data_IF_830199067749
#
_entry.id   IF_830199067749
#
_cell.length_a   1.000
_cell.length_b   1.000
_cell.length_c   1.000
_cell.angle_alpha   90.00
_cell.angle_beta   90.00
_cell.angle_gamma   90.00
#
_symmetry.space_group_name_H-M   'P 1'
#
loop_
_entity.id
_entity.type
_entity.pdbx_description
1 polymer ?
#
# COMPACT_ATOMS: atom_id res chain seq x y z
N UNK A 1 1.42 18.85 -12.81
CA UNK A 1 2.81 18.98 -12.75
C UNK A 1 3.20 18.60 -13.94
N UNK A 2 4.17 18.77 -14.57
CA UNK A 2 4.84 18.44 -15.93
C UNK A 2 5.93 17.93 -16.03
N UNK A 3 5.89 16.54 -16.49
CA UNK A 3 8.19 16.02 -15.79
C UNK A 3 8.22 15.83 -17.49
N UNK A 4 9.37 15.95 -17.73
CA UNK A 4 10.05 15.64 -18.93
C UNK A 4 10.08 13.88 -19.30
N UNK A 5 10.08 13.04 -18.54
CA UNK A 5 10.61 11.62 -18.52
C UNK A 5 10.12 11.25 -16.89
N UNK A 6 9.86 9.72 -17.13
CA UNK A 6 9.53 8.85 -15.77
C UNK A 6 10.40 9.02 -14.94
N UNK A 7 11.66 9.31 -15.56
CA UNK A 7 13.09 9.48 -14.46
C UNK A 7 12.74 10.51 -13.34
N UNK A 8 12.11 11.87 -14.16
CA UNK A 8 11.93 13.49 -13.65
C UNK A 8 10.35 13.06 -12.75
N UNK A 9 9.70 12.32 -13.07
CA UNK A 9 8.59 12.08 -12.46
C UNK A 9 8.61 11.79 -11.04
N UNK A 10 9.11 10.53 -10.89
CA UNK A 10 9.74 9.52 -9.43
C UNK A 10 10.26 10.54 -8.85
N UNK A 11 11.23 11.28 -9.34
CA UNK A 11 12.17 12.18 -8.45
C UNK A 11 11.21 13.21 -7.59
N UNK A 12 10.77 13.82 -8.91
CA UNK A 12 9.94 14.85 -8.20
C UNK A 12 8.68 14.01 -7.11
N UNK A 13 7.82 12.96 -6.71
CA UNK A 13 7.24 12.45 -6.38
C UNK A 13 8.06 11.95 -4.78
N UNK A 14 9.42 11.41 -5.15
CA UNK A 14 9.59 11.01 -4.04
C UNK A 14 10.19 12.78 -3.30
N UNK A 15 10.45 13.58 -3.64
CA UNK A 15 11.09 14.87 -3.19
C UNK A 15 9.26 15.45 -2.41
N UNK A 16 8.72 15.43 -2.93
CA UNK A 16 7.25 15.41 -2.68
C UNK A 16 6.75 14.96 -1.19
N UNK A 17 7.10 13.64 -1.53
CA UNK A 17 7.08 13.03 -0.63
C UNK A 17 7.19 13.30 0.96
N UNK A 18 8.64 13.21 0.41
CA UNK A 18 9.85 13.94 1.60
C UNK A 18 9.25 15.15 2.38
N UNK A 19 9.25 16.28 1.79
CA UNK A 19 8.48 17.36 1.87
C UNK A 19 7.22 17.23 2.66
N UNK A 20 6.46 16.38 2.52
CA UNK A 20 5.44 16.81 3.27
C UNK A 20 5.02 16.10 4.45
N UNK A 21 6.18 15.05 4.86
CA UNK A 21 6.96 13.93 5.63
C UNK A 21 7.63 15.32 6.92
N UNK A 22 8.30 16.22 6.09
CA UNK A 22 8.94 17.17 6.61
C UNK A 22 8.29 18.75 7.48
N UNK A 23 6.95 18.57 6.96
CA UNK A 23 6.02 19.15 7.07
C UNK A 23 5.17 18.56 8.39
N UNK A 24 5.29 17.40 8.41
CA UNK A 24 4.41 17.40 9.40
C UNK A 24 3.48 16.33 9.23
N UNK A 25 2.91 15.61 7.83
CA UNK A 25 2.06 15.02 7.47
C UNK A 25 2.43 13.42 7.99
N UNK A 26 1.58 12.46 8.57
CA UNK A 26 1.94 11.32 9.07
C UNK A 26 2.62 10.55 7.47
N UNK A 27 3.30 9.50 7.30
CA UNK A 27 3.26 8.98 6.64
C UNK A 27 2.37 7.90 5.55
N UNK A 28 1.66 7.58 6.63
CA UNK A 28 0.27 6.41 6.50
C UNK A 28 -1.10 7.57 5.57
N UNK A 29 -1.12 9.02 5.78
CA UNK A 29 -1.89 9.96 5.36
C UNK A 29 -1.15 10.14 4.39
N UNK A 30 -0.47 9.57 3.56
CA UNK A 30 0.55 9.72 2.05
C UNK A 30 -0.03 8.51 1.20
N UNK A 31 -0.50 8.78 -0.14
CA UNK A 31 -0.21 7.76 -0.90
C UNK A 31 -0.14 8.10 -2.37
N UNK A 32 0.56 7.27 -2.70
CA UNK A 32 0.74 7.26 -4.46
C UNK A 32 0.40 6.41 -5.22
N UNK A 33 -0.63 6.99 -6.31
CA UNK A 33 -2.01 6.24 -7.02
C UNK A 33 -1.56 5.99 -7.99
N UNK A 34 -1.11 4.60 -9.24
CA UNK A 34 -0.48 4.72 -10.22
C UNK A 34 -2.13 3.82 -11.00
N UNK A 35 -1.84 3.44 -12.84
CA UNK A 35 -2.54 3.05 -13.58
C UNK A 35 -1.93 1.03 -13.36
N UNK A 36 -0.91 1.35 -13.17
CA UNK A 36 -0.21 -0.04 -13.65
C UNK A 36 0.38 -0.35 -12.47
N UNK A 37 1.25 -1.58 -12.09
CA UNK A 37 1.71 -1.96 -11.22
C UNK A 37 3.32 -1.88 -11.52
N UNK A 38 3.55 -1.75 -13.26
CA UNK A 38 4.93 -1.43 -13.92
C UNK A 38 5.25 0.19 -13.53
N UNK A 39 4.49 0.92 -13.68
CA UNK A 39 4.83 2.52 -12.91
C UNK A 39 4.96 2.35 -11.31
N UNK A 40 4.53 1.45 -10.66
CA UNK A 40 5.04 1.50 -8.83
C UNK A 40 6.15 0.64 -8.41
N UNK A 41 6.39 -0.57 -9.36
CA UNK A 41 7.73 -0.49 -9.38
C UNK A 41 8.90 0.36 -9.71
N UNK A 42 8.59 0.85 -10.49
CA UNK A 42 10.01 2.11 -10.76
C UNK A 42 9.87 3.07 -10.07
N UNK A 43 8.70 3.25 -9.19
CA UNK A 43 8.78 4.09 -7.67
C UNK A 43 9.61 3.36 -6.79
N UNK A 44 8.97 2.20 -6.45
CA UNK A 44 9.26 1.09 -5.56
C UNK A 44 10.78 1.15 -5.65
N UNK A 45 11.79 0.91 -6.84
CA UNK A 45 13.50 1.32 -6.34
C UNK A 45 13.41 2.49 -6.07
N UNK A 46 13.01 3.76 -6.41
CA UNK A 46 13.67 4.93 -6.40
C UNK A 46 12.87 4.72 -4.26
N UNK A 47 12.05 4.89 -3.97
CA UNK A 47 12.19 4.67 -2.45
C UNK A 47 13.07 3.65 -2.02
N UNK A 48 13.30 2.42 -2.21
CA UNK A 48 14.39 1.58 -1.42
C UNK A 48 15.15 2.64 -1.87
N UNK A 49 16.06 3.44 -2.82
CA UNK A 49 17.34 3.69 -2.95
C UNK A 49 17.43 5.15 -1.92
N UNK A 50 16.51 5.68 -1.80
CA UNK A 50 16.36 6.96 -1.26
C UNK A 50 15.83 6.74 0.93
N UNK A 51 15.82 4.68 0.73
CA UNK A 51 15.25 4.79 2.54
C UNK A 51 14.13 5.28 3.01
N UNK A 52 12.79 5.63 2.22
CA UNK A 52 11.58 6.22 2.03
C UNK A 52 10.88 4.65 2.66
N UNK A 53 10.68 4.44 4.00
CA UNK A 53 9.60 3.30 4.21
C UNK A 53 8.45 3.69 3.31
N UNK A 54 7.94 2.08 2.82
CA UNK A 54 6.48 2.39 2.18
C UNK A 54 6.13 0.73 2.31
N UNK A 55 4.50 0.92 1.62
CA UNK A 55 3.94 -0.41 1.84
C UNK A 55 3.32 -0.16 0.54
N UNK A 56 2.72 -1.92 -0.11
CA UNK A 56 2.55 -1.79 -1.69
C UNK A 56 0.64 -2.58 -1.39
N UNK A 57 0.25 -1.72 -1.35
CA UNK A 57 -1.35 -2.32 -1.98
C UNK A 57 -1.80 -2.64 -3.67
N UNK A 58 -1.45 -3.73 -3.64
CA UNK A 58 -2.00 -4.57 -4.67
C UNK A 58 -3.39 -5.00 -4.37
N UNK A 59 -4.15 -5.26 -5.81
CA UNK A 59 -5.39 -5.65 -6.00
C UNK A 59 -5.33 -7.20 -5.40
N UNK A 60 -4.00 -8.16 -5.60
CA UNK A 60 -4.40 -9.24 -4.76
C UNK A 60 -4.36 -9.15 -3.52
N UNK A 61 -4.77 -10.25 -3.24
CA UNK A 61 -5.45 -10.80 -1.52
C UNK A 61 -4.31 -10.62 -0.66
N UNK A 62 -4.85 -9.97 0.21
CA UNK A 62 -3.27 -9.48 0.98
C UNK A 62 -3.24 -11.32 1.95
N UNK A 63 -4.44 -11.61 1.89
CA UNK A 63 -4.80 -12.85 2.86
C UNK A 63 -4.68 -14.18 2.50
N UNK A 64 -4.44 -14.18 0.91
CA UNK A 64 -4.47 -15.52 -0.28
C UNK A 64 -2.61 -15.55 -0.41
N UNK A 65 -1.52 -14.50 0.09
CA UNK A 65 -0.59 -14.48 -0.06
C UNK A 65 0.40 -15.52 0.42
N UNK A 66 1.12 -16.52 -0.10
CA UNK A 66 1.25 -18.07 -0.08
C UNK A 66 2.25 -17.53 1.73
N UNK A 67 3.21 -16.43 1.71
CA UNK A 67 4.32 -16.32 2.84
C UNK A 67 2.92 -15.74 4.21
N UNK A 68 1.72 -14.86 4.10
CA UNK A 68 0.97 -14.41 4.53
C UNK A 68 -0.05 -15.91 5.28
N UNK A 69 -0.18 -16.45 4.67
CA UNK A 69 -0.71 -17.81 4.59
C UNK A 69 -0.71 -18.95 5.53
N UNK A 70 0.99 -18.86 5.32
CA UNK A 70 1.77 -19.84 6.16
C UNK A 70 1.93 -19.31 7.61
N UNK A 71 2.53 -17.89 7.80
CA UNK A 71 2.49 -16.92 8.62
C UNK A 71 1.51 -17.33 9.92
N UNK A 72 0.34 -16.62 9.61
CA UNK A 72 -1.25 -17.11 9.98
C UNK A 72 -0.97 -18.45 10.41
N UNK A 73 -0.83 -19.62 9.48
CA UNK A 73 -0.96 -20.92 10.26
C UNK A 73 0.13 -21.30 11.39
N UNK A 74 1.18 -20.92 11.03
CA UNK A 74 2.07 -21.06 12.42
C UNK A 74 1.57 -20.10 13.54
N UNK A 75 1.53 -18.90 13.62
CA UNK A 75 0.56 -18.33 14.61
C UNK A 75 -0.68 -19.01 15.28
N UNK A 76 -0.95 -19.49 14.16
CA UNK A 76 -2.19 -20.20 14.78
C UNK A 76 -2.48 -21.50 15.68
N UNK A 77 -1.02 -22.10 15.36
CA UNK A 77 -0.78 -23.26 15.81
C UNK A 77 0.53 -23.11 17.19
N UNK A 78 1.02 -21.90 16.88
CA UNK A 78 1.43 -21.43 18.33
C UNK A 78 0.89 -20.77 19.55
N UNK A 79 -0.34 -20.38 19.36
CA UNK A 79 -1.48 -19.93 20.22
C UNK A 79 -2.04 -20.74 21.20
N UNK A 80 -1.25 -22.46 21.75
CA UNK A 80 -1.70 -22.82 22.18
C UNK A 80 -0.81 -23.35 23.61
N UNK A 81 0.63 -22.81 23.81
CA UNK A 81 1.25 -22.86 24.94
C UNK A 81 2.56 -21.73 24.67
N UNK A 82 2.27 -20.98 25.54
CA UNK A 82 3.78 -19.62 25.98
C UNK A 82 4.60 -20.21 26.42
N UNK A 83 5.84 -20.08 25.93
CA UNK A 83 7.10 -20.52 26.63
C UNK A 83 7.10 -19.63 27.91
N UNK A 84 7.26 -20.65 29.04
CA UNK A 84 7.69 -19.54 30.51
C UNK A 84 8.43 -18.48 29.99
N UNK A 85 8.16 -16.97 30.71
CA UNK A 85 9.00 -15.81 30.89
C UNK A 85 9.61 -15.48 28.86
N UNK A 86 9.09 -15.89 28.07
CA UNK A 86 9.25 -15.45 26.76
C UNK A 86 8.07 -14.48 26.36
N UNK A 87 8.20 -13.09 25.56
CA UNK A 87 7.03 -12.67 25.47
C UNK A 87 6.40 -13.07 24.06
N UNK A 88 5.05 -13.39 23.98
CA UNK A 88 4.11 -13.50 22.72
C UNK A 88 4.60 -12.18 21.44
N UNK A 89 4.92 -11.49 21.87
CA UNK A 89 5.78 -10.63 20.79
C UNK A 89 7.11 -10.92 19.96
N UNK A 90 7.94 -11.26 21.05
CA UNK A 90 9.20 -12.18 20.65
C UNK A 90 8.60 -13.37 19.93
N UNK A 91 8.07 -14.12 20.45
CA UNK A 91 7.79 -15.53 19.77
C UNK A 91 6.90 -15.35 18.52
N UNK A 92 6.47 -14.36 18.21
CA UNK A 92 5.42 -13.81 16.54
C UNK A 92 7.22 -13.20 15.99
N UNK A 93 7.78 -12.46 16.92
CA UNK A 93 9.12 -12.13 15.61
C UNK A 93 9.68 -13.06 15.56
N UNK A 94 10.14 -14.23 15.98
CA UNK A 94 10.70 -15.55 16.06
C UNK A 94 10.25 -16.12 14.95
N UNK A 95 8.85 -16.55 15.24
CA UNK A 95 8.06 -17.10 13.50
C UNK A 95 7.65 -16.42 12.48
N UNK A 96 7.98 -15.16 12.47
CA UNK A 96 7.96 -14.27 11.64
C UNK A 96 9.49 -14.39 10.34
N UNK A 97 10.86 -15.09 11.38
CA UNK A 97 12.25 -14.92 10.84
C UNK A 97 12.19 -14.73 9.58
N UNK A 98 12.04 -16.15 9.12
CA UNK A 98 11.88 -16.67 8.02
C UNK A 98 11.45 -16.53 6.58
N UNK A 99 10.45 -15.26 7.10
CA UNK A 99 9.57 -14.12 6.14
C UNK A 99 10.21 -13.08 6.18
N UNK A 100 10.98 -12.56 6.86
CA UNK A 100 11.74 -10.91 6.91
C UNK A 100 12.82 -11.01 5.66
N UNK A 101 13.24 -11.95 5.21
CA UNK A 101 14.29 -12.27 4.05
C UNK A 101 14.17 -12.14 2.91
N UNK A 102 13.06 -12.15 2.40
CA UNK A 102 12.20 -12.23 1.10
C UNK A 102 11.76 -10.50 1.07
N UNK A 103 11.25 -11.20 -0.86
CA UNK A 103 10.62 -9.63 -1.37
C UNK A 103 9.17 -9.24 -0.68
N UNK A 104 8.82 -9.96 0.16
CA UNK A 104 7.22 -9.48 0.59
C UNK A 104 7.91 -8.98 2.25
N UNK A 105 8.08 -8.08 2.93
CA UNK A 105 8.31 -8.36 3.74
C UNK A 105 7.43 -7.26 4.46
N UNK A 106 6.96 -6.37 3.65
CA UNK A 106 5.88 -5.79 3.82
C UNK A 106 4.41 -5.89 4.89
N UNK A 107 4.50 -7.08 4.33
CA UNK A 107 3.01 -7.97 4.56
C UNK A 107 2.91 -8.45 5.99
N UNK A 108 4.40 -9.29 6.12
CA UNK A 108 4.72 -9.96 7.65
C UNK A 108 4.53 -8.36 8.26
N UNK A 109 5.88 -7.63 8.01
CA UNK A 109 5.84 -6.44 8.77
C UNK A 109 4.30 -5.66 9.40
N UNK A 110 3.63 -5.70 8.56
CA UNK A 110 2.32 -4.66 8.96
C UNK A 110 1.21 -5.94 10.06
N UNK A 111 1.37 -7.13 9.67
CA UNK A 111 0.91 -8.26 10.64
C UNK A 111 1.75 -8.09 12.28
N UNK A 112 3.77 -7.79 12.45
CA UNK A 112 3.52 -7.52 13.37
C UNK A 112 3.16 -5.96 14.05
N UNK A 113 3.19 -5.31 13.10
CA UNK A 113 2.99 -4.03 13.27
C UNK A 113 1.78 -4.04 14.30
N UNK A 114 0.36 -4.39 13.80
CA UNK A 114 -0.87 -4.36 14.22
C UNK A 114 -0.85 -5.48 15.63
N UNK A 115 0.45 -6.59 15.91
CA UNK A 115 0.40 -7.31 17.11
C UNK A 115 0.83 -6.16 18.26
N UNK A 116 2.03 -5.92 17.81
CA UNK A 116 2.33 -4.22 18.85
C UNK A 116 1.18 -3.44 18.87
N UNK A 117 0.16 -2.88 18.26
CA UNK A 117 -0.61 -2.07 18.25
C UNK A 117 -1.47 -2.79 19.27
N UNK A 118 -1.94 -3.94 19.03
CA UNK A 118 -2.58 -4.75 20.12
C UNK A 118 -2.24 -4.77 21.75
N UNK A 119 -0.90 -4.73 21.60
CA UNK A 119 -0.16 -5.33 22.94
C UNK A 119 -0.27 -3.91 23.85
N UNK A 120 -0.25 -2.84 23.16
CA UNK A 120 -0.26 -1.21 24.25
C UNK A 120 1.28 -1.53 24.90
N UNK A 121 1.41 -0.82 26.02
CA UNK A 121 2.03 -0.28 26.95
C UNK A 121 2.03 -1.55 28.22
N UNK A 122 0.72 -2.53 28.32
CA UNK A 122 0.93 -3.40 29.22
C UNK A 122 1.62 -4.92 29.51
N UNK A 123 2.25 -5.12 29.07
CA UNK A 123 3.16 -6.23 28.15
C UNK A 123 2.39 -7.35 28.05
N UNK A 124 3.26 -8.50 28.12
CA UNK A 124 2.50 -9.68 27.28
C UNK A 124 1.58 -10.29 28.63
N UNK A 125 0.00 -10.64 28.18
CA UNK A 125 -1.05 -11.27 28.59
C UNK A 125 -1.68 -12.74 27.11
N UNK A 126 -1.87 -13.34 27.78
CA UNK A 126 -2.72 -15.08 26.54
C UNK A 126 -3.97 -14.02 26.15
N UNK A 127 -4.70 -13.11 26.89
CA UNK A 127 -5.28 -11.99 26.57
C UNK A 127 -5.43 -11.36 25.48
N UNK A 128 -3.62 -11.07 25.24
CA UNK A 128 -4.01 -10.14 23.84
C UNK A 128 -3.55 -11.32 22.70
N UNK A 129 -2.71 -12.54 22.91
CA UNK A 129 -2.64 -12.94 21.85
C UNK A 129 -4.24 -13.37 21.42
N UNK A 130 -5.25 -14.07 22.33
CA UNK A 130 -5.95 -14.34 21.81
C UNK A 130 -6.91 -12.72 20.83
N UNK A 131 -6.94 -11.78 21.50
CA UNK A 131 -7.15 -10.13 20.56
C UNK A 131 -7.03 -9.97 19.47
N UNK A 132 -5.34 -10.64 19.24
CA UNK A 132 -4.93 -10.53 17.88
C UNK A 132 -5.23 -11.71 17.06
N UNK A 133 -5.70 -12.82 17.18
CA UNK A 133 -6.17 -13.81 16.60
C UNK A 133 -7.65 -13.54 16.37
N UNK A 134 -8.63 -12.83 16.83
CA UNK A 134 -9.64 -12.60 17.10
C UNK A 134 -9.67 -11.81 15.50
N UNK A 135 -8.77 -10.50 15.82
CA UNK A 135 -9.27 -9.19 14.60
C UNK A 135 -8.12 -9.64 13.28
N UNK A 136 -7.20 -10.80 13.76
CA UNK A 136 -7.00 -10.98 12.25
C UNK A 136 -7.67 -11.80 11.84
N UNK A 137 -9.09 -12.63 12.44
CA UNK A 137 -10.10 -13.05 11.66
C UNK A 137 -10.97 -12.57 11.88
N UNK A 138 -11.64 -10.92 11.95
CA UNK A 138 -12.17 -9.91 11.51
C UNK A 138 -11.95 -9.51 10.12
N UNK A 139 -10.70 -9.43 10.20
CA UNK A 139 -10.05 -8.66 8.96
C UNK A 139 -10.10 -9.74 7.82
N UNK A 140 -9.23 -10.71 8.10
CA UNK A 140 -9.43 -11.89 7.08
C UNK A 140 -10.73 -11.87 6.38
N UNK A 141 -12.26 -11.75 6.95
CA UNK A 141 -13.53 -12.47 6.85
C UNK A 141 -13.85 -10.49 6.02
N UNK A 142 -13.33 -9.56 6.16
CA UNK A 142 -13.52 -8.34 5.87
C UNK A 142 -12.67 -8.48 4.22
N UNK A 143 -11.73 -8.86 4.03
CA UNK A 143 -10.26 -8.60 3.31
C UNK A 143 -9.83 -7.51 3.68
N UNK A 144 -9.64 -6.72 5.04
CA UNK A 144 -9.15 -5.90 5.39
C UNK A 144 -7.70 -5.71 6.40
N UNK A 145 -6.75 -5.76 5.14
CA UNK A 145 -5.09 -6.02 5.56
C UNK A 145 -4.89 -5.05 6.79
N UNK A 146 -3.82 -5.05 7.56
CA UNK A 146 -3.63 -4.56 8.36
C UNK A 146 -2.76 -3.51 7.90
N UNK A 147 -2.47 -2.07 8.09
CA UNK A 147 -1.46 -1.03 7.46
C UNK A 147 -0.29 -0.82 8.33
N UNK A 148 0.76 -0.19 7.49
CA UNK A 148 1.83 0.28 8.48
C UNK A 148 2.07 1.96 8.51
N UNK A 149 2.71 2.29 9.31
CA UNK A 149 2.66 3.64 9.41
C UNK A 149 3.75 4.37 8.24
N UNK A 150 3.31 4.50 6.97
CA UNK A 150 4.16 4.24 6.08
C UNK A 150 3.36 4.59 4.62
N UNK A 151 3.75 5.81 3.68
CA UNK A 151 3.51 5.83 2.45
C UNK A 151 2.77 4.91 1.84
N UNK A 152 1.62 4.52 1.31
CA UNK A 152 1.11 4.16 0.30
C UNK A 152 1.16 3.66 -1.25
N UNK A 153 1.66 3.08 -1.89
CA UNK A 153 1.80 2.81 -3.24
C UNK A 153 0.65 2.19 -3.34
N UNK A 154 -0.14 2.33 -4.82
CA UNK A 154 -1.52 1.57 -4.68
C UNK A 154 -1.60 1.91 -6.35
N UNK A 155 -2.18 0.88 -7.04
CA UNK A 155 -3.08 0.95 -8.35
C UNK A 155 -4.73 1.68 -7.96
N UNK A 156 -5.21 2.32 -9.14
CA UNK A 156 -6.47 3.14 -9.27
C UNK A 156 -7.10 2.01 -8.72
N UNK A 157 -7.41 0.70 -9.03
CA UNK A 157 -7.83 -0.36 -8.87
C UNK A 157 -8.00 -1.09 -7.20
N UNK A 158 -6.66 -1.06 -6.47
CA UNK A 158 -6.79 -1.58 -4.79
C UNK A 158 -7.10 -0.04 -3.97
N UNK A 159 -6.87 1.04 -4.96
CA UNK A 159 -7.09 2.09 -4.05
C UNK A 159 -8.85 2.48 -3.79
N UNK A 160 -9.32 1.47 -4.10
CA UNK A 160 -10.85 1.56 -4.36
C UNK A 160 -11.27 1.68 -2.65
N UNK A 161 -12.39 2.27 -2.54
CA UNK A 161 -12.87 2.07 -0.76
C UNK A 161 -11.77 2.73 0.03
N UNK A 162 -10.52 3.12 -0.18
CA UNK A 162 -9.82 3.92 1.05
C UNK A 162 -9.46 5.18 0.55
N UNK A 163 -9.06 5.98 1.41
CA UNK A 163 -8.86 7.45 1.45
C UNK A 163 -7.46 8.05 2.28
N UNK A 164 -6.35 9.10 1.97
CA UNK A 164 -5.78 9.41 2.46
C UNK A 164 -5.77 11.05 2.34
N UNK A 165 -5.38 11.43 3.24
CA UNK A 165 -4.96 13.37 3.28
C UNK A 165 -4.23 13.64 1.91
N UNK A 166 -3.62 13.05 1.82
CA UNK A 166 -1.97 13.25 0.66
C UNK A 166 -2.55 12.27 -0.53
N UNK A 167 -2.30 12.51 -2.24
CA UNK A 167 -2.53 11.82 -2.75
C UNK A 167 -2.06 12.11 -3.49
N UNK A 168 -0.87 11.20 -4.72
CA UNK A 168 -0.01 11.63 -5.63
C UNK A 168 -0.96 10.94 -6.73
N UNK A 169 -1.66 11.57 -7.81
CA UNK A 169 -1.62 9.97 -8.19
C UNK A 169 -0.52 10.36 -10.11
N UNK A 170 0.05 9.45 -10.26
CA UNK A 170 1.30 9.48 -11.60
C UNK A 170 0.55 9.31 -12.46
N UNK A 171 1.35 9.51 -13.71
CA UNK A 171 1.38 9.67 -14.73
C UNK A 171 0.10 9.52 -15.67
N UNK A 172 -0.47 10.72 -15.72
CA UNK A 172 -1.93 11.21 -15.87
C UNK A 172 -1.88 11.49 -17.52
N UNK A 173 -1.34 10.46 -18.43
CA UNK A 173 -0.92 10.94 -19.71
C UNK A 173 -1.74 9.82 -20.68
N UNK A 174 -1.64 10.44 -22.03
CA UNK A 174 -1.98 9.36 -22.95
C UNK A 174 -1.53 8.31 -23.15
N UNK A 175 -2.08 7.26 -23.11
CA UNK A 175 -1.61 6.27 -23.42
C UNK A 175 -0.77 5.04 -21.94
N UNK A 176 -1.14 5.99 -20.80
CA UNK A 176 -1.08 5.50 -19.61
C UNK A 176 -2.04 5.85 -18.85
N UNK A 177 -2.87 6.22 -19.06
CA UNK A 177 -4.27 6.60 -18.04
C UNK A 177 -5.24 7.76 -19.47
N UNK A 178 -5.83 7.62 -20.12
CA UNK A 178 -6.59 6.25 -20.12
C UNK A 178 -5.10 5.11 -20.75
N UNK A 179 -5.15 3.52 -20.60
CA UNK A 179 -4.31 2.65 -21.59
C UNK A 179 -4.17 2.30 -22.99
N UNK A 180 -3.29 3.06 -23.66
CA UNK A 180 -3.15 2.77 -24.93
C UNK A 180 -3.80 1.84 -25.92
N UNK A 181 -4.10 0.22 -25.28
CA UNK A 181 -5.34 -0.89 -25.47
C UNK A 181 -6.52 -0.28 -25.59
N UNK A 182 -6.82 0.61 -24.19
CA UNK A 182 -8.24 1.18 -24.48
C UNK A 182 -8.75 2.65 -25.37
N UNK A 183 -7.49 3.17 -25.53
CA UNK A 183 -7.71 4.30 -26.63
C UNK A 183 -7.88 3.49 -28.86
N UNK A 184 -7.05 2.95 -28.68
CA UNK A 184 -6.64 2.37 -29.95
C UNK A 184 -7.85 1.36 -30.57
N UNK A 185 -8.35 0.30 -29.46
CA UNK A 185 -9.82 -0.25 -30.30
C UNK A 185 -11.02 0.91 -30.53
N UNK A 186 -11.07 2.07 -30.41
CA UNK A 186 -12.29 3.14 -30.66
C UNK A 186 -13.55 2.52 -29.73
N UNK A 187 -13.35 1.60 -28.74
CA UNK A 187 -14.10 1.13 -27.54
C UNK A 187 -14.56 2.11 -26.87
N UNK A 188 -16.14 3.17 -26.88
CA UNK A 188 -16.02 3.85 -25.90
C UNK A 188 -16.42 3.59 -24.62
N UNK A 189 -16.66 2.37 -24.69
CA UNK A 189 -16.61 1.51 -22.69
C UNK A 189 -15.69 1.42 -22.50
N UNK A 190 -14.68 0.71 -22.99
CA UNK A 190 -13.02 1.10 -22.71
C UNK A 190 -12.67 2.24 -22.32
N UNK A 191 -12.98 3.48 -23.00
CA UNK A 191 -12.94 4.58 -22.23
C UNK A 191 -13.02 5.39 -21.15
N UNK A 192 -14.44 4.74 -20.99
CA UNK A 192 -15.48 5.36 -20.09
C UNK A 192 -15.53 4.24 -18.70
N UNK A 193 -14.57 2.85 -18.62
CA UNK A 193 -14.17 2.13 -17.49
C UNK A 193 -12.41 3.14 -16.97
N UNK A 194 -12.17 3.59 -17.88
CA UNK A 194 -10.44 4.04 -17.52
C UNK A 194 -11.07 5.95 -17.00
N UNK A 195 -12.41 5.89 -17.36
CA UNK A 195 -12.48 7.57 -16.90
C UNK A 195 -13.28 7.27 -14.97
N UNK A 196 -13.75 6.22 -15.04
CA UNK A 196 -14.13 5.61 -13.98
C UNK A 196 -13.30 4.96 -12.88
N UNK A 197 -12.19 4.82 -13.43
CA UNK A 197 -10.76 4.51 -12.64
C UNK A 197 -10.33 5.76 -12.39
N UNK A 198 -9.65 7.18 -12.96
CA UNK A 198 -9.56 8.23 -12.89
C UNK A 198 -9.99 8.68 -12.17
N UNK A 199 -11.94 8.66 -12.14
CA UNK A 199 -12.55 8.95 -11.13
C UNK A 199 -12.48 8.69 -9.80
N UNK A 200 -12.02 7.38 -9.33
CA UNK A 200 -11.59 6.54 -8.47
C UNK A 200 -10.56 7.06 -7.78
N UNK A 201 -9.44 7.39 -8.27
CA UNK A 201 -8.21 7.84 -8.19
C UNK A 201 -8.48 9.54 -7.25
N UNK A 202 -8.88 10.42 -8.16
CA UNK A 202 -8.99 11.80 -8.20
C UNK A 202 -9.97 11.91 -6.76
N UNK A 203 -11.10 10.94 -6.15
CA UNK A 203 -11.49 10.72 -5.05
C UNK A 203 -11.26 10.16 -3.68
N UNK A 204 -10.00 9.92 -3.83
CA UNK A 204 -9.08 9.16 -2.86
C UNK A 204 -8.17 10.16 -1.71
N UNK A 205 -8.29 11.73 -2.52
CA UNK A 205 -7.67 12.90 -1.77
C UNK A 205 -8.30 13.56 -0.83
N UNK A 206 -8.46 13.49 0.71
CA UNK A 206 -9.36 14.09 1.76
C UNK A 206 -9.07 15.56 1.49
N UNK A 207 -7.60 15.94 1.45
CA UNK A 207 -6.69 17.50 1.34
C UNK A 207 -6.80 17.80 0.23
N UNK A 208 -5.55 16.83 -0.17
CA UNK A 208 -4.50 17.84 -0.80
C UNK A 208 -4.44 16.62 -2.24
N UNK A 209 -4.69 16.76 -3.49
CA UNK A 209 -4.21 15.77 -4.37
C UNK A 209 -3.84 16.26 -5.59
N UNK A 210 -2.31 15.89 -5.39
CA UNK A 210 -1.55 16.54 -7.26
C UNK A 210 -1.56 15.18 -8.08
N UNK A 211 -1.82 15.69 -9.32
CA UNK A 211 -1.19 14.92 -10.64
C UNK A 211 -0.44 15.37 -11.47
N UNK A 212 0.50 14.16 -11.92
CA UNK A 212 1.38 14.30 -13.01
C UNK A 212 0.88 13.56 -14.14
N UNK A 213 1.83 14.31 -15.01
CA UNK A 213 2.05 13.64 -16.80
C UNK A 213 3.17 14.39 -16.92
N UNK A 214 3.83 13.18 -18.53
CA UNK A 214 4.40 13.05 -18.88
C UNK A 214 4.44 12.99 -20.45
N UNK A 215 5.22 13.79 -21.40
CA UNK A 215 4.78 14.01 -22.65
C UNK A 215 3.52 14.55 -22.91
N UNK A 216 2.58 14.07 -23.91
CA UNK A 216 0.57 14.35 -23.54
C UNK A 216 -0.08 13.83 -22.72
N UNK A 217 -0.54 14.95 -21.95
CA UNK A 217 -1.34 14.90 -20.98
C UNK A 217 -2.25 14.54 -21.18
N UNK A 218 -3.21 13.12 -20.22
CA UNK A 218 -4.28 12.72 -20.44
C UNK A 218 -5.48 13.19 -20.97
N UNK A 219 -6.02 13.00 -21.96
CA UNK A 219 -7.95 13.55 -22.02
C UNK A 219 -8.52 14.14 -21.06
N UNK A 220 -8.54 13.14 -19.56
CA UNK A 220 -9.73 13.30 -18.74
C UNK A 220 -8.73 14.64 -17.52
N UNK A 221 -7.93 15.24 -18.14
CA UNK A 221 -7.41 16.63 -17.35
C UNK A 221 -7.84 17.82 -18.22
N UNK A 222 -8.57 17.55 -19.37
CA UNK A 222 -9.09 18.27 -20.18
C UNK A 222 -10.40 18.64 -20.32
N UNK A 223 -11.33 17.28 -20.12
CA UNK A 223 -12.72 16.97 -19.82
C UNK A 223 -13.17 17.58 -18.55
#
# INVERSE_FOLDING_TARGET
DAFKDEYAEIAGIVDWIKKLISEGTPAQEIAVLARTNSQLNSLERAMIATKLPYQVRNSDRFFDRPDVREFLRLVRNASVIPTQGVSWLDELRTLAQPFLTGVHIDGIAALLHLARELDGDNGFTPKNLRTYLRELEDRVQQNNPPTMPVTTLATLHAAKGLEWERVFLMGVSEGLLPLENSSTNGDQASIDEERRLFYVGITRAKVDLHLSYRGKPSRFLVE
#
